data_IF_989367320277
#
_entry.id   IF_989367320277
#
_cell.length_a   1.000
_cell.length_b   1.000
_cell.length_c   1.000
_cell.angle_alpha   90.00
_cell.angle_beta   90.00
_cell.angle_gamma   90.00
#
_symmetry.space_group_name_H-M   'P 1'
#
loop_
_entity.id
_entity.type
_entity.pdbx_description
1 polymer ?
#
# COMPACT_ATOMS: atom_id res chain seq x y z
N UNK A 1 -6.66 3.91 -4.91
CA UNK A 1 -7.72 3.06 -5.72
C UNK A 1 -7.21 1.90 -6.95
N UNK A 2 -6.07 2.51 -7.78
CA UNK A 2 -5.72 1.62 -8.78
C UNK A 2 -4.80 0.20 -8.29
N UNK A 3 -4.07 0.23 -7.46
CA UNK A 3 -3.46 -1.11 -6.76
C UNK A 3 -4.61 -1.98 -6.13
N UNK A 4 -5.56 -1.90 -5.25
CA UNK A 4 -6.31 -2.72 -4.70
C UNK A 4 -7.30 -3.41 -5.76
N UNK A 5 -7.78 -2.71 -7.09
CA UNK A 5 -8.45 -3.31 -8.21
C UNK A 5 -7.19 -4.45 -9.15
N UNK A 6 -6.16 -3.90 -9.38
CA UNK A 6 -5.33 -5.07 -9.81
C UNK A 6 -5.04 -6.32 -8.72
N UNK A 7 -5.03 -6.03 -7.55
CA UNK A 7 -4.99 -7.20 -6.54
C UNK A 7 -5.94 -7.99 -6.79
N UNK A 8 -7.11 -7.70 -6.97
CA UNK A 8 -8.50 -8.70 -7.03
C UNK A 8 -8.68 -9.25 -8.52
N UNK A 9 -8.12 -8.26 -9.51
CA UNK A 9 -7.66 -8.99 -10.67
C UNK A 9 -6.78 -10.06 -10.68
N UNK A 10 -5.68 -9.81 -10.11
CA UNK A 10 -4.95 -10.72 -10.54
C UNK A 10 -5.18 -12.09 -9.86
N UNK A 11 -5.24 -11.91 -8.10
CA UNK A 11 -5.67 -13.40 -7.21
C UNK A 11 -7.17 -13.76 -7.10
N UNK A 12 -8.15 -12.47 -7.32
CA UNK A 12 -9.42 -13.03 -6.99
C UNK A 12 -10.34 -13.42 -8.42
N UNK A 13 -9.67 -13.48 -9.61
CA UNK A 13 -10.73 -13.57 -10.85
C UNK A 13 -11.18 -15.19 -11.01
N UNK A 14 -10.76 -16.08 -10.00
CA UNK A 14 -11.60 -16.96 -9.98
C UNK A 14 -13.08 -16.83 -9.31
N UNK A 15 -13.32 -15.74 -8.22
CA UNK A 15 -14.57 -15.64 -8.04
C UNK A 15 -15.11 -15.01 -8.76
N UNK A 16 -14.86 -14.02 -9.87
CA UNK A 16 -15.89 -13.30 -10.57
C UNK A 16 -16.31 -14.26 -11.69
N UNK A 17 -16.84 -15.50 -11.76
CA UNK A 17 -16.60 -16.55 -12.59
C UNK A 17 -18.59 -17.15 -11.50
N UNK A 18 -18.46 -16.70 -10.72
CA UNK A 18 -19.43 -16.97 -9.39
C UNK A 18 -20.65 -16.04 -9.17
N UNK A 19 -21.66 -15.96 -8.77
CA UNK A 19 -22.87 -15.38 -8.56
C UNK A 19 -22.01 -15.25 -7.04
N UNK A 20 -22.41 -13.64 -6.38
CA UNK A 20 -21.73 -13.12 -5.31
C UNK A 20 -22.43 -14.10 -4.27
N UNK A 21 -24.08 -14.33 -4.14
CA UNK A 21 -24.12 -15.42 -3.36
C UNK A 21 -24.19 -16.61 -3.46
N UNK A 22 -23.02 -17.22 -3.75
CA UNK A 22 -22.50 -18.59 -4.14
C UNK A 22 -21.05 -18.67 -3.62
N UNK A 23 -20.37 -17.46 -3.29
CA UNK A 23 -19.23 -17.71 -2.75
C UNK A 23 -19.18 -17.81 -1.48
N UNK A 24 -18.48 -18.58 -1.05
CA UNK A 24 -18.28 -19.20 0.18
C UNK A 24 -16.82 -19.25 1.01
N UNK A 25 -16.31 -19.20 2.36
CA UNK A 25 -14.90 -19.06 2.51
C UNK A 25 -14.22 -19.92 1.87
N UNK A 26 -14.69 -21.47 1.70
CA UNK A 26 -14.11 -22.22 1.04
C UNK A 26 -13.73 -21.91 -0.50
N UNK A 27 -14.39 -21.10 -1.31
CA UNK A 27 -13.39 -20.48 -2.16
C UNK A 27 -12.44 -19.48 -2.26
N UNK A 28 -12.18 -19.00 -0.76
CA UNK A 28 -12.05 -17.91 -1.02
C UNK A 28 -10.36 -18.52 -0.33
N UNK A 29 -10.64 -19.20 0.59
CA UNK A 29 -9.30 -19.63 1.49
C UNK A 29 -8.49 -20.61 0.76
N UNK A 30 -8.28 -21.01 0.00
CA UNK A 30 -6.98 -21.34 -1.29
C UNK A 30 -6.58 -20.58 -1.77
N UNK A 31 -7.46 -19.44 -2.14
CA UNK A 31 -6.51 -18.41 -2.90
C UNK A 31 -5.45 -17.13 -1.88
N UNK A 32 -6.15 -17.09 -0.66
CA UNK A 32 -5.61 -16.69 0.91
C UNK A 32 -4.37 -17.31 0.99
N UNK A 33 -4.60 -18.74 0.95
CA UNK A 33 -3.49 -19.68 1.11
C UNK A 33 -2.01 -19.82 0.30
N UNK A 34 -2.71 -19.76 -1.23
CA UNK A 34 -1.46 -19.68 -2.06
C UNK A 34 -0.83 -18.18 -2.17
N UNK A 35 -1.44 -17.59 -2.03
CA UNK A 35 -0.38 -16.15 -2.02
C UNK A 35 0.27 -16.11 -0.77
N UNK A 36 -0.16 -16.76 0.61
CA UNK A 36 0.67 -16.98 1.60
C UNK A 36 1.86 -18.21 1.68
N UNK A 37 1.81 -18.95 0.86
CA UNK A 37 2.69 -20.19 0.59
C UNK A 37 4.19 -19.17 -0.18
N UNK A 38 3.32 -18.69 -0.82
CA UNK A 38 4.58 -17.64 -1.53
C UNK A 38 5.49 -16.48 -0.91
N UNK A 39 4.89 -16.91 0.75
CA UNK A 39 5.66 -15.85 1.56
C UNK A 39 4.81 -14.47 1.32
N UNK A 40 3.69 -14.04 0.36
CA UNK A 40 3.50 -12.56 0.64
C UNK A 40 2.48 -12.65 1.52
N UNK A 41 2.22 -12.91 2.67
CA UNK A 41 1.38 -12.58 3.97
C UNK A 41 0.51 -11.33 4.11
N UNK A 42 1.30 -9.75 3.74
CA UNK A 42 0.99 -8.48 3.36
C UNK A 42 -0.17 -8.63 2.48
N UNK A 43 0.21 -9.25 1.34
CA UNK A 43 -0.47 -9.39 0.29
C UNK A 43 -2.03 -9.71 0.36
N UNK A 44 -1.62 -11.15 1.07
CA UNK A 44 -2.73 -12.16 1.24
C UNK A 44 -3.80 -11.35 2.19
N UNK A 45 -3.56 -10.61 3.07
CA UNK A 45 -4.16 -10.00 4.15
C UNK A 45 -4.80 -9.05 3.36
N UNK A 46 -4.37 -8.38 2.64
CA UNK A 46 -4.82 -6.80 1.99
C UNK A 46 -5.82 -7.49 1.08
N UNK A 47 -5.55 -8.65 0.09
CA UNK A 47 -6.68 -9.32 -0.50
C UNK A 47 -8.01 -9.45 0.12
N UNK A 48 -7.45 -10.32 1.45
CA UNK A 48 -9.11 -10.81 2.37
C UNK A 48 -9.44 -9.51 2.69
N UNK A 49 -9.04 -8.17 3.01
CA UNK A 49 -9.60 -6.83 3.83
C UNK A 49 -10.36 -6.27 2.36
N UNK A 50 -9.68 -6.55 0.91
CA UNK A 50 -10.77 -5.95 0.05
C UNK A 50 -12.00 -6.79 -0.08
N UNK A 51 -11.66 -8.20 0.05
CA UNK A 51 -12.78 -8.74 -0.05
C UNK A 51 -13.98 -8.91 0.77
N UNK A 52 -13.56 -8.79 2.34
CA UNK A 52 -14.35 -8.45 3.65
C UNK A 52 -15.40 -7.18 3.40
N UNK A 53 -14.50 -5.80 2.70
CA UNK A 53 -15.34 -4.99 2.15
C UNK A 53 -15.86 -4.82 1.58
N UNK A 54 -15.65 -5.52 0.29
CA UNK A 54 -16.77 -5.93 -1.05
C UNK A 54 -18.39 -6.81 -0.39
N UNK A 55 -17.99 -7.68 0.46
CA UNK A 55 -19.15 -8.42 1.20
C UNK A 55 -19.79 -7.62 2.11
N UNK A 56 -19.44 -7.13 2.65
CA UNK A 56 -19.49 -5.89 3.74
C UNK A 56 -21.15 -4.49 2.83
N UNK A 57 -20.12 -4.58 2.02
CA UNK A 57 -20.95 -3.38 1.02
C UNK A 57 -22.23 -4.20 -0.08
N UNK A 58 -21.85 -5.76 0.17
CA UNK A 58 -23.03 -6.47 -0.65
C UNK A 58 -24.28 -6.86 0.73
N UNK A 59 -23.94 -6.79 1.80
CA UNK A 59 -24.59 -7.18 2.97
C UNK A 59 -25.35 -5.68 2.96
N UNK A 60 -25.03 -4.78 2.84
CA UNK A 60 -25.39 -3.31 3.32
C UNK A 60 -26.57 -2.93 2.16
N UNK A 61 -26.52 -4.01 0.88
CA UNK A 61 -27.07 -3.94 -0.25
C UNK A 61 -27.96 -5.03 -0.12
N UNK A 62 -28.20 -5.79 0.85
CA UNK A 62 -29.47 -7.05 0.99
C UNK A 62 -28.74 -8.21 -0.06
N UNK A 63 -27.78 -7.70 -0.54
CA UNK A 63 -27.40 -8.89 -1.60
C UNK A 63 -27.07 -10.74 -1.00
N UNK A 64 -26.33 -10.42 -0.10
CA UNK A 64 -26.54 -11.98 0.90
C UNK A 64 -26.57 -11.24 2.65
N UNK A 65 -26.79 -12.32 3.31
CA UNK A 65 -26.71 -12.10 4.59
C UNK A 65 -25.76 -12.18 5.56
N UNK A 66 -24.66 -12.73 5.33
CA UNK A 66 -23.27 -13.23 5.46
C UNK A 66 -22.07 -13.00 4.93
N UNK A 67 -20.95 -12.83 5.61
CA UNK A 67 -19.58 -12.31 5.17
C UNK A 67 -18.62 -13.25 4.73
N UNK A 68 -18.55 -14.27 3.79
CA UNK A 68 -17.80 -15.28 3.58
C UNK A 68 -16.09 -14.99 3.99
N UNK A 69 -15.82 -14.01 4.57
CA UNK A 69 -14.30 -13.84 4.93
C UNK A 69 -14.42 -13.84 6.69
N UNK A 70 -15.72 -14.01 7.23
CA UNK A 70 -15.35 -13.78 8.27
C UNK A 70 -14.25 -14.53 9.48
N UNK A 71 -14.58 -16.17 8.46
CA UNK A 71 -13.70 -17.21 9.26
C UNK A 71 -12.35 -17.38 8.99
N UNK A 72 -12.22 -16.59 7.90
CA UNK A 72 -10.58 -16.72 7.61
C UNK A 72 -9.70 -15.33 8.72
N UNK A 73 -8.57 -15.99 9.26
CA UNK A 73 -7.65 -15.39 10.15
C UNK A 73 -6.77 -14.31 9.27
N UNK A 74 -6.30 -13.04 9.69
CA UNK A 74 -5.25 -12.52 9.04
C UNK A 74 -3.93 -12.99 9.40
N UNK A 75 -3.00 -13.15 8.96
CA UNK A 75 -1.65 -13.62 9.26
C UNK A 75 -1.02 -12.44 10.03
N UNK A 76 -0.32 -12.63 10.92
CA UNK A 76 0.31 -11.57 12.02
C UNK A 76 1.34 -10.95 11.16
N UNK A 77 1.65 -9.82 10.56
CA UNK A 77 2.49 -8.78 9.94
C UNK A 77 3.65 -8.80 10.83
N UNK A 78 4.92 -9.03 11.09
CA UNK A 78 6.04 -8.43 11.36
C UNK A 78 6.34 -7.04 11.10
N UNK A 79 6.64 -6.34 12.11
CA UNK A 79 6.91 -4.92 11.17
C UNK A 79 8.30 -4.74 11.02
N UNK A 80 8.25 -4.22 9.53
CA UNK A 80 9.66 -3.63 9.32
C UNK A 80 10.88 -2.85 10.22
N UNK A 81 11.40 -3.11 11.01
CA UNK A 81 12.46 -2.62 11.85
C UNK A 81 13.62 -2.13 11.36
N UNK A 82 13.83 -2.46 10.00
CA UNK A 82 15.20 -1.58 9.20
C UNK A 82 15.05 -0.26 9.24
N UNK A 83 16.10 0.27 9.39
CA UNK A 83 16.04 1.84 9.35
C UNK A 83 17.31 2.14 9.36
N UNK A 84 18.28 2.88 8.41
CA UNK A 84 19.49 3.52 8.33
C UNK A 84 19.87 3.46 9.17
N UNK A 85 21.30 2.96 9.35
CA UNK A 85 22.04 3.40 10.57
C UNK A 85 23.29 5.03 10.15
N UNK A 86 23.59 5.39 10.87
CA UNK A 86 24.38 6.53 10.58
C UNK A 86 25.65 6.50 9.27
N UNK A 87 26.31 5.04 9.81
CA UNK A 87 27.58 4.96 8.72
C UNK A 87 26.69 4.46 7.17
N UNK A 88 25.22 4.42 7.36
CA UNK A 88 25.00 3.81 6.27
C UNK A 88 24.63 5.05 5.65
N UNK A 89 24.09 5.74 6.09
CA UNK A 89 23.71 7.69 6.05
C UNK A 89 24.52 8.32 5.41
N UNK A 90 25.73 8.08 6.09
CA UNK A 90 27.15 8.92 5.37
C UNK A 90 27.30 8.29 3.81
N UNK A 91 27.51 6.95 4.51
CA UNK A 91 27.81 6.03 2.48
C UNK A 91 26.61 7.10 1.33
N UNK A 92 25.39 6.64 2.16
CA UNK A 92 24.28 7.24 1.09
C UNK A 92 24.55 8.36 0.37
N UNK A 93 25.01 9.76 1.66
CA UNK A 93 25.01 11.10 1.37
C UNK A 93 26.18 10.73 0.17
N UNK A 94 27.38 10.74 0.58
CA UNK A 94 28.61 10.56 -0.62
C UNK A 94 28.29 10.45 -1.96
N UNK A 95 27.54 9.09 -1.87
CA UNK A 95 27.11 9.05 -3.19
C UNK A 95 25.82 9.86 -4.23
N UNK A 96 24.89 10.01 -2.98
CA UNK A 96 23.80 11.07 -3.39
C UNK A 96 24.18 12.51 -3.59
N UNK A 97 25.40 12.83 -3.20
CA UNK A 97 26.28 14.62 -3.05
C UNK A 97 27.04 14.16 -4.39
N UNK A 98 27.77 13.04 -4.57
CA UNK A 98 29.05 13.34 -5.66
C UNK A 98 28.40 12.74 -7.28
N UNK A 99 27.59 11.37 -7.45
CA UNK A 99 27.46 10.95 -8.27
C UNK A 99 25.54 10.88 -8.89
N UNK A 100 24.93 11.09 -7.76
CA UNK A 100 23.65 11.26 -8.59
C UNK A 100 23.45 12.35 -9.30
N UNK A 101 22.33 12.55 -10.23
CA UNK A 101 21.94 13.19 -11.32
C UNK A 101 21.29 14.72 -10.02
N UNK A 102 21.26 15.92 -10.29
CA UNK A 102 21.05 17.06 -9.48
C UNK A 102 19.60 16.66 -9.09
N UNK A 103 18.60 16.02 -10.07
CA UNK A 103 16.95 15.88 -9.53
C UNK A 103 17.14 14.67 -8.73
N UNK A 104 18.06 13.48 -8.85
CA UNK A 104 17.92 12.65 -7.40
C UNK A 104 17.99 12.85 -6.29
N UNK A 105 19.42 13.67 -6.09
CA UNK A 105 20.15 14.40 -5.61
C UNK A 105 19.19 15.17 -4.61
N UNK A 106 18.35 16.30 -5.49
CA UNK A 106 17.85 17.56 -4.64
C UNK A 106 16.17 16.90 -4.14
N UNK A 107 15.87 16.01 -4.78
CA UNK A 107 14.48 14.84 -4.15
C UNK A 107 14.67 14.46 -2.96
N UNK A 108 15.73 13.34 -2.65
CA UNK A 108 16.14 12.38 -1.97
C UNK A 108 16.60 13.41 -0.46
N UNK A 109 17.52 14.73 -0.79
CA UNK A 109 17.90 15.37 -0.07
C UNK A 109 16.38 16.47 0.82
N UNK A 110 15.60 16.88 -0.21
CA UNK A 110 14.35 17.23 0.42
C UNK A 110 13.33 16.08 1.39
N UNK A 111 13.29 14.99 0.85
CA UNK A 111 12.31 13.97 1.40
C UNK A 111 13.26 13.65 2.41
N UNK A 112 14.43 13.59 2.81
CA UNK A 112 15.21 13.73 4.32
C UNK A 112 15.04 14.61 5.10
N UNK A 113 15.30 16.52 4.72
CA UNK A 113 15.06 17.26 5.72
C UNK A 113 13.73 17.78 5.97
N UNK A 114 12.30 17.18 5.15
CA UNK A 114 11.78 17.66 5.11
C UNK A 114 10.32 16.18 6.07
N UNK A 115 11.49 14.90 6.05
CA UNK A 115 10.95 13.98 6.35
C UNK A 115 8.90 13.45 5.74
N UNK A 116 9.02 14.63 4.45
CA UNK A 116 7.66 14.28 3.57
C UNK A 116 7.35 12.90 3.18
N UNK A 117 6.64 12.86 3.05
CA UNK A 117 6.13 11.34 1.76
C UNK A 117 6.82 11.66 0.64
N UNK A 118 7.28 10.70 0.26
CA UNK A 118 7.69 10.70 -0.99
C UNK A 118 6.61 10.42 -1.86
N UNK A 119 5.66 10.67 -2.25
CA UNK A 119 4.29 11.53 -2.99
C UNK A 119 4.30 12.79 -3.13
N UNK A 120 4.05 13.45 -1.48
CA UNK A 120 4.21 15.08 -1.58
C UNK A 120 4.99 15.49 -2.13
N UNK A 121 6.53 15.17 -2.59
CA UNK A 121 7.83 15.51 -2.92
C UNK A 121 7.98 15.58 -3.86
N UNK A 122 7.23 14.43 -4.96
CA UNK A 122 7.16 14.04 -6.18
C UNK A 122 6.20 15.27 -6.48
N UNK A 123 4.90 15.50 -5.85
CA UNK A 123 3.52 16.36 -6.25
C UNK A 123 4.17 18.13 -5.71
N UNK A 124 5.27 18.15 -5.21
CA UNK A 124 5.55 19.73 -4.97
C UNK A 124 5.36 20.89 -5.95
N UNK A 125 4.53 21.57 -5.92
CA UNK A 125 4.75 23.14 -6.96
C UNK A 125 5.55 24.33 -6.30
N UNK A 126 6.11 25.30 -7.08
CA UNK A 126 6.38 26.03 -6.41
C UNK A 126 5.83 27.17 -6.20
N UNK A 127 4.74 27.11 -5.93
CA UNK A 127 3.12 27.96 -5.35
C UNK A 127 2.54 27.48 -3.88
N UNK A 128 3.58 26.14 -3.69
CA UNK A 128 3.20 25.52 -2.18
C UNK A 128 4.46 25.78 -1.04
N UNK A 129 5.74 27.01 -1.98
CA UNK A 129 6.57 27.16 -0.62
C UNK A 129 6.54 28.91 -0.34
N UNK A 130 6.33 29.51 0.60
CA UNK A 130 6.58 30.73 0.63
C UNK A 130 7.43 30.63 1.26
N UNK A 131 8.53 31.31 0.42
CA UNK A 131 9.70 31.48 0.21
C UNK A 131 10.33 32.71 1.71
N UNK A 132 9.34 33.59 1.68
CA UNK A 132 9.99 34.49 3.16
C UNK A 132 9.68 33.83 4.48
N UNK A 133 8.36 33.34 4.45
CA UNK A 133 8.46 32.35 6.02
C UNK A 133 9.09 31.36 6.20
N UNK A 134 9.56 30.75 4.59
CA UNK A 134 10.59 29.70 4.56
C UNK A 134 9.51 28.30 5.16
N UNK A 135 8.35 28.36 4.67
CA UNK A 135 7.33 27.28 4.40
C UNK A 135 6.74 26.86 3.42
N UNK A 136 7.19 25.24 3.77
CA UNK A 136 6.45 24.82 2.30
C UNK A 136 4.84 23.74 3.09
N UNK A 137 3.96 24.31 2.25
CA UNK A 137 2.64 24.10 2.45
C UNK A 137 2.20 22.34 1.39
N UNK A 138 1.31 21.43 2.59
CA UNK A 138 1.43 20.27 1.82
C UNK A 138 -0.26 20.70 1.45
N UNK A 139 -0.54 20.45 0.01
CA UNK A 139 -2.18 20.54 0.30
C UNK A 139 -2.67 19.39 0.57
N UNK A 140 -3.90 19.25 0.88
CA UNK A 140 -4.82 18.24 1.67
C UNK A 140 -5.52 17.86 0.19
N UNK A 141 -4.78 16.45 -0.27
CA UNK A 141 -5.78 15.87 -1.34
C UNK A 141 -7.08 14.72 -0.64
#
# INVERSE_FOLDING_TARGET
>A
MQKDAARIYNYGKLLFLKKIREIKSNDIEPIFNDISKEGKYATANLLLATLRTIFNKAIKWRLIENNPTLEIEQHKLQARERRLSYDEMDRFLQVLCGEASPLIRDFALLALYTAARKSNVLEMEWDNIDFERKIWHIPKN
#
